data_IF_545343795332
#
_entry.id   IF_545343795332
#
_cell.length_a   1.000
_cell.length_b   1.000
_cell.length_c   1.000
_cell.angle_alpha   90.00
_cell.angle_beta   90.00
_cell.angle_gamma   90.00
#
_symmetry.space_group_name_H-M   'P 1'
#
loop_
_entity.id
_entity.type
_entity.pdbx_description
1 polymer ?
#
# COMPACT_ATOMS: atom_id res chain seq x y z
N UNK A 1 -8.89 -30.01 18.51
CA UNK A 1 -7.82 -30.67 18.29
C UNK A 1 -7.74 -30.03 16.93
N UNK A 2 -8.00 -30.02 16.08
CA UNK A 2 -8.06 -29.11 15.06
C UNK A 2 -7.37 -27.36 15.27
N UNK A 3 -8.00 -27.02 15.90
CA UNK A 3 -7.57 -25.90 16.59
C UNK A 3 -5.70 -25.32 17.25
N UNK A 4 -5.94 -26.65 17.70
CA UNK A 4 -4.24 -26.87 18.38
C UNK A 4 -3.44 -27.17 16.98
N UNK A 5 -3.75 -26.87 16.28
CA UNK A 5 -3.10 -27.19 15.26
C UNK A 5 -2.87 -26.25 14.27
N UNK A 6 -3.46 -25.32 14.38
CA UNK A 6 -3.78 -24.38 13.79
C UNK A 6 -2.70 -23.13 14.42
N UNK A 7 -2.85 -23.07 15.98
CA UNK A 7 -2.59 -22.33 16.77
C UNK A 7 -0.98 -22.65 16.29
N UNK A 8 -0.61 -23.78 16.53
CA UNK A 8 0.79 -24.48 16.52
C UNK A 8 1.36 -23.99 15.17
N UNK A 9 0.82 -23.72 13.91
CA UNK A 9 0.92 -23.59 12.64
C UNK A 9 1.74 -21.52 12.67
N UNK A 10 0.43 -21.22 13.45
CA UNK A 10 0.64 -19.40 13.95
C UNK A 10 2.24 -19.77 14.27
N UNK A 11 1.89 -19.83 15.57
CA UNK A 11 3.74 -19.91 16.21
C UNK A 11 4.82 -19.90 15.33
N UNK A 12 4.89 -21.03 14.29
CA UNK A 12 5.81 -21.11 13.48
C UNK A 12 5.79 -19.95 12.49
N UNK A 13 4.92 -19.39 12.23
CA UNK A 13 4.80 -18.76 10.96
C UNK A 13 5.77 -17.11 11.97
N UNK A 14 4.93 -17.15 13.03
CA UNK A 14 5.41 -15.89 13.85
C UNK A 14 7.24 -16.12 13.79
N UNK A 15 7.26 -17.32 14.43
CA UNK A 15 8.60 -17.37 14.77
C UNK A 15 9.58 -17.31 13.42
N UNK A 16 8.96 -17.66 12.21
CA UNK A 16 9.70 -17.78 11.24
C UNK A 16 9.68 -15.65 10.49
N UNK A 17 8.80 -15.57 10.81
CA UNK A 17 8.78 -13.96 10.46
C UNK A 17 9.36 -13.16 11.34
N UNK A 18 9.54 -13.49 12.74
CA UNK A 18 10.94 -12.94 13.81
C UNK A 18 12.18 -13.21 13.50
N UNK A 19 12.04 -13.91 12.82
CA UNK A 19 13.28 -14.78 12.39
C UNK A 19 14.22 -13.37 10.99
N UNK A 20 12.92 -13.70 10.05
CA UNK A 20 13.27 -12.73 9.15
C UNK A 20 13.17 -10.96 9.29
N UNK A 21 12.64 -10.44 10.27
CA UNK A 21 12.86 -9.47 11.48
C UNK A 21 13.91 -9.07 11.31
N UNK A 22 14.89 -10.18 11.77
CA UNK A 22 16.26 -9.58 11.76
C UNK A 22 16.89 -9.50 10.19
N UNK A 23 16.37 -9.37 9.17
CA UNK A 23 17.13 -9.20 7.80
C UNK A 23 16.09 -7.48 7.73
N UNK A 24 16.09 -6.39 8.57
CA UNK A 24 15.62 -5.32 8.66
C UNK A 24 15.53 -4.95 6.89
N UNK A 25 16.72 -4.75 6.21
CA UNK A 25 17.24 -4.20 5.27
C UNK A 25 16.48 -4.68 4.10
N UNK A 26 15.54 -5.54 4.07
CA UNK A 26 14.73 -6.33 3.31
C UNK A 26 13.66 -5.24 2.66
N UNK A 27 13.02 -5.12 1.82
CA UNK A 27 11.60 -4.19 1.30
C UNK A 27 10.85 -4.96 1.42
N UNK A 28 9.61 -4.32 1.67
CA UNK A 28 8.15 -4.58 2.06
C UNK A 28 7.47 -5.68 0.85
N UNK A 29 7.24 -6.82 1.55
CA UNK A 29 6.38 -7.19 0.32
C UNK A 29 4.85 -7.32 0.75
N UNK A 30 4.11 -7.26 -0.20
CA UNK A 30 2.52 -7.70 -0.48
C UNK A 30 2.03 -9.15 -0.97
N UNK A 31 0.33 -9.23 -1.22
CA UNK A 31 0.15 -10.17 -2.07
C UNK A 31 0.39 -9.79 -3.23
N UNK A 32 0.82 -10.86 -3.89
CA UNK A 32 1.40 -11.11 -5.05
C UNK A 32 -0.09 -11.20 -6.14
N UNK A 33 -0.09 -10.12 -7.13
CA UNK A 33 -1.03 -9.89 -7.98
C UNK A 33 -0.59 -9.72 -9.56
N UNK A 34 -1.17 -9.58 -10.44
CA UNK A 34 -0.70 -9.30 -11.27
C UNK A 34 -0.87 -7.98 -12.09
N UNK A 35 -0.24 -7.59 -13.25
CA UNK A 35 -0.24 -6.03 -13.75
C UNK A 35 -1.58 -5.84 -14.12
N UNK A 36 -3.04 -7.10 -14.54
CA UNK A 36 -3.77 -7.13 -15.41
C UNK A 36 -5.02 -6.88 -13.76
N UNK A 37 -4.39 -7.39 -12.87
CA UNK A 37 -4.97 -7.22 -11.92
C UNK A 37 -5.29 -5.51 -11.00
N UNK A 38 -4.38 -5.09 -11.34
CA UNK A 38 -4.72 -3.47 -10.59
C UNK A 38 -5.03 -2.58 -11.35
N UNK A 39 -4.84 -2.78 -12.91
CA UNK A 39 -4.90 -1.48 -13.75
C UNK A 39 -6.56 -1.53 -13.63
N UNK A 40 -7.09 -0.03 -13.89
CA UNK A 40 -8.59 0.62 -13.51
C UNK A 40 -7.92 1.24 -12.47
N UNK A 41 -9.50 1.45 -12.48
CA UNK A 41 -9.48 3.18 -11.65
C UNK A 41 -9.89 2.69 -9.97
N UNK A 42 -9.98 2.72 -9.00
CA UNK A 42 -9.91 2.77 -7.55
C UNK A 42 -10.29 4.13 -6.67
N UNK A 43 -10.87 3.73 -5.72
CA UNK A 43 -11.41 5.10 -5.00
C UNK A 43 -11.30 4.58 -3.54
N UNK A 44 -10.83 5.68 -3.20
CA UNK A 44 -10.26 5.61 -1.55
C UNK A 44 -11.73 5.75 -1.08
N UNK A 45 -12.01 4.75 -0.17
CA UNK A 45 -13.27 4.20 0.81
C UNK A 45 -12.91 4.45 2.30
N UNK A 46 -11.46 3.93 2.46
CA UNK A 46 -11.30 4.63 4.29
C UNK A 46 -9.87 4.45 4.08
N UNK A 47 -9.11 5.42 4.92
CA UNK A 47 -8.07 5.60 4.98
C UNK A 47 -7.67 6.35 6.65
N UNK A 48 -6.05 5.52 6.87
CA UNK A 48 -5.77 6.26 8.18
C UNK A 48 -4.15 6.65 7.88
N UNK A 49 -3.72 7.67 8.78
CA UNK A 49 -2.71 8.12 8.32
C UNK A 49 -2.06 8.76 9.54
N UNK A 50 -0.70 8.91 9.74
CA UNK A 50 0.46 9.31 10.57
C UNK A 50 1.81 10.36 9.36
N UNK A 51 1.82 11.27 10.06
CA UNK A 51 3.22 11.96 9.20
C UNK A 51 3.93 12.09 9.94
N UNK A 52 5.11 12.60 9.17
CA UNK A 52 6.54 13.12 9.98
C UNK A 52 6.61 14.43 10.99
N UNK A 53 5.47 15.21 11.31
CA UNK A 53 5.14 16.45 11.89
C UNK A 53 4.45 15.71 13.12
N UNK A 54 3.89 14.49 13.25
CA UNK A 54 3.15 14.18 14.38
C UNK A 54 1.78 14.15 14.69
N UNK A 55 1.05 14.51 13.13
CA UNK A 55 0.02 14.53 12.72
C UNK A 55 -0.60 13.01 12.53
N UNK A 56 -1.95 13.26 12.78
CA UNK A 56 -2.55 12.26 12.42
C UNK A 56 -4.29 11.78 11.93
N UNK A 57 -4.60 11.18 11.43
CA UNK A 57 -6.28 11.46 10.88
C UNK A 57 -6.79 10.18 10.64
N UNK A 58 -7.95 10.14 10.28
CA UNK A 58 -9.00 8.86 9.32
C UNK A 58 -10.00 9.15 9.48
N UNK A 59 -9.88 8.74 7.79
CA UNK A 59 -11.41 8.75 6.75
C UNK A 59 -11.29 11.00 6.69
N UNK A 60 -10.90 11.04 6.39
CA UNK A 60 -10.96 12.91 6.15
C UNK A 60 -11.16 13.06 5.37
N UNK A 61 -12.10 14.27 4.95
CA UNK A 61 -12.78 14.32 3.92
C UNK A 61 -11.70 14.70 2.56
N UNK A 62 -10.91 15.26 2.80
CA UNK A 62 -9.75 15.65 2.27
C UNK A 62 -9.32 14.21 1.39
N UNK A 63 -9.04 13.00 1.96
CA UNK A 63 -8.57 11.71 1.35
C UNK A 63 -9.75 10.91 0.91
N UNK A 64 -11.11 10.93 1.45
CA UNK A 64 -12.29 10.26 1.08
C UNK A 64 -12.76 10.27 -0.30
N UNK A 65 -12.82 9.58 -1.38
CA UNK A 65 -13.16 9.89 -2.72
C UNK A 65 -12.44 10.01 -3.58
N UNK A 66 -11.33 10.29 -3.08
CA UNK A 66 -9.96 10.32 -3.87
C UNK A 66 -9.61 9.38 -4.69
N UNK A 67 -8.98 9.12 -6.18
CA UNK A 67 -9.01 7.85 -7.14
C UNK A 67 -7.64 7.94 -7.64
N UNK A 68 -7.55 6.24 -7.56
CA UNK A 68 -6.14 6.03 -8.30
C UNK A 68 -6.31 5.06 -9.72
N UNK A 69 -5.96 6.15 -10.48
CA UNK A 69 -5.97 5.27 -11.59
C UNK A 69 -4.81 4.80 -12.34
N UNK A 70 -4.85 3.59 -12.63
CA UNK A 70 -3.63 2.46 -12.68
C UNK A 70 -3.60 2.21 -14.54
N UNK A 71 -2.63 3.05 -15.30
CA UNK A 71 -3.10 2.64 -16.56
C UNK A 71 -2.47 1.72 -16.95
N UNK A 72 -2.46 1.13 -18.33
CA UNK A 72 -1.72 -0.19 -19.10
C UNK A 72 -0.17 0.22 -19.54
N UNK A 73 0.00 1.44 -19.10
CA UNK A 73 1.25 2.52 -20.55
C UNK A 73 2.15 2.74 -19.34
N UNK A 74 2.21 2.02 -18.17
CA UNK A 74 3.02 2.51 -16.96
C UNK A 74 2.36 3.86 -15.98
N UNK A 75 1.92 4.35 -16.45
CA UNK A 75 1.83 6.16 -16.03
C UNK A 75 0.39 5.74 -14.76
N UNK A 76 0.25 6.49 -14.14
CA UNK A 76 -0.82 6.56 -12.77
C UNK A 76 -1.26 7.81 -12.39
N UNK A 77 -2.22 8.23 -12.18
CA UNK A 77 -2.62 9.27 -11.34
C UNK A 77 -3.33 8.50 -9.75
N UNK A 78 -3.17 9.75 -8.97
CA UNK A 78 -3.57 9.76 -7.31
C UNK A 78 -3.68 11.07 -6.82
N UNK A 79 -4.44 11.43 -6.13
CA UNK A 79 -4.82 12.50 -5.66
C UNK A 79 -4.37 13.73 -6.54
N UNK A 80 -5.17 13.88 -7.47
CA UNK A 80 -4.61 14.84 -7.96
C UNK A 80 -3.28 14.53 -9.07
N UNK A 81 -2.44 14.14 -8.80
CA UNK A 81 -0.89 14.49 -9.23
C UNK A 81 -0.56 12.55 -10.28
N UNK A 82 0.40 13.08 -11.01
CA UNK A 82 0.61 12.06 -12.09
C UNK A 82 1.97 11.67 -11.58
N UNK A 83 1.93 10.25 -12.08
CA UNK A 83 3.10 9.75 -11.77
C UNK A 83 3.28 8.32 -13.00
N UNK A 84 4.41 7.56 -12.29
CA UNK A 84 4.77 6.67 -12.99
C UNK A 84 4.64 5.39 -11.82
N UNK A 85 4.14 3.91 -12.79
CA UNK A 85 4.29 3.10 -11.55
C UNK A 85 5.11 2.03 -12.04
N UNK A 86 4.96 1.06 -10.87
CA UNK A 86 6.00 -0.01 -10.94
C UNK A 86 4.93 -1.17 -9.97
N UNK A 87 5.09 -2.18 -10.25
CA UNK A 87 4.58 -3.35 -9.43
C UNK A 87 5.62 -4.42 -9.12
N UNK A 88 5.89 -4.69 -8.04
CA UNK A 88 6.36 -5.84 -7.72
C UNK A 88 6.50 -6.28 -5.91
N UNK A 89 6.30 -8.12 -6.27
CA UNK A 89 6.20 -8.74 -4.99
C UNK A 89 5.04 -7.99 -4.15
N UNK A 90 3.68 -7.51 -4.47
CA UNK A 90 2.80 -6.86 -4.16
C UNK A 90 2.75 -5.34 -3.65
N UNK A 91 4.02 -4.89 -4.37
CA UNK A 91 3.94 -3.51 -3.73
C UNK A 91 3.89 -2.83 -5.13
N UNK A 92 2.76 -2.14 -4.96
CA UNK A 92 2.42 -1.03 -6.25
C UNK A 92 3.63 0.24 -5.49
N UNK A 93 4.78 0.74 -6.75
CA UNK A 93 5.36 1.73 -6.39
C UNK A 93 4.64 2.98 -7.39
N UNK A 94 4.84 4.27 -6.56
CA UNK A 94 4.11 5.41 -7.53
C UNK A 94 5.24 6.25 -7.41
N UNK A 95 6.12 6.97 -8.43
CA UNK A 95 7.03 7.66 -8.52
C UNK A 95 6.92 8.75 -9.20
N UNK A 96 7.20 10.02 -9.37
CA UNK A 96 7.58 10.73 -10.20
C UNK A 96 9.02 11.47 -10.13
N UNK A 97 9.20 12.44 -10.99
CA UNK A 97 10.49 13.44 -11.37
C UNK A 97 10.87 14.58 -10.17
N UNK A 98 9.84 15.01 -9.33
CA UNK A 98 9.91 15.37 -8.41
C UNK A 98 10.90 15.35 -6.84
N UNK A 99 10.68 14.19 -6.76
CA UNK A 99 11.34 13.20 -5.70
C UNK A 99 10.04 12.60 -4.42
N UNK A 100 8.39 12.57 -5.23
CA UNK A 100 7.63 11.64 -4.56
C UNK A 100 7.80 10.68 -4.92
N UNK A 101 7.54 9.91 -3.95
CA UNK A 101 7.43 8.16 -4.00
C UNK A 101 5.94 8.31 -3.07
N UNK A 102 5.14 6.87 -3.84
CA UNK A 102 4.38 6.69 -2.54
C UNK A 102 4.23 4.52 -2.81
N UNK A 103 4.66 4.19 -1.75
CA UNK A 103 4.37 2.81 -2.35
C UNK A 103 3.77 2.35 -1.55
N UNK A 104 2.87 1.35 -2.05
CA UNK A 104 1.42 0.64 -1.86
C UNK A 104 1.62 -0.23 -1.60
N UNK A 105 1.64 -1.54 -0.40
CA UNK A 105 2.10 -2.66 0.19
C UNK A 105 0.50 -3.41 0.07
N UNK A 106 0.44 -3.93 -0.65
CA UNK A 106 -1.00 -4.79 -0.68
C UNK A 106 -1.52 -5.85 0.38
N UNK A 107 -2.18 -5.77 0.86
CA UNK A 107 -2.46 -6.53 2.11
C UNK A 107 -3.40 -7.77 1.77
N UNK A 108 -4.61 -7.56 0.57
CA UNK A 108 -4.87 -8.09 0.16
C UNK A 108 -6.45 -7.30 -0.87
N UNK A 109 -6.49 -8.90 -1.84
CA UNK A 109 -6.96 -8.03 -2.80
C UNK A 109 -8.53 -9.06 -3.72
N UNK A 110 -9.37 -8.51 -4.19
CA UNK A 110 -10.19 -8.96 -4.89
C UNK A 110 -10.40 -7.42 -6.27
N UNK A 111 -11.54 -8.69 -6.77
CA UNK A 111 -11.58 -7.63 -8.43
C UNK A 111 -11.93 -6.56 -8.33
N UNK A 112 -12.75 -6.24 -6.55
CA UNK A 112 -14.01 -4.90 -6.43
C UNK A 112 -12.86 -4.32 -5.52
N UNK A 113 -11.95 -5.03 -4.10
CA UNK A 113 -11.68 -4.38 -2.99
C UNK A 113 -9.96 -4.42 -3.04
N UNK A 114 -9.36 -3.36 -2.63
CA UNK A 114 -7.74 -3.33 -2.19
C UNK A 114 -7.95 -3.03 -0.91
N UNK A 115 -6.99 -3.75 0.16
CA UNK A 115 -6.76 -3.17 1.47
C UNK A 115 -5.17 -3.23 1.29
N UNK A 116 -4.78 -2.56 1.40
CA UNK A 116 -2.86 -1.98 1.63
C UNK A 116 -2.96 -0.85 2.65
N UNK A 117 -1.43 -1.20 3.23
CA UNK A 117 -0.65 -0.20 3.80
C UNK A 117 -0.34 0.52 2.72
N UNK A 118 0.42 1.85 3.27
CA UNK A 118 1.10 2.44 2.44
C UNK A 118 2.15 3.61 2.69
N UNK A 119 3.11 4.04 2.14
CA UNK A 119 4.40 5.24 2.69
C UNK A 119 4.14 5.99 1.52
N UNK A 120 4.31 7.76 2.14
CA UNK A 120 4.54 8.28 1.29
C UNK A 120 6.25 9.05 1.67
N UNK A 121 6.50 9.29 0.51
CA UNK A 121 7.92 10.62 0.93
C UNK A 121 7.47 11.38 0.09
N UNK A 122 8.10 12.52 0.08
CA UNK A 122 8.18 13.83 -0.05
C UNK A 122 9.82 14.47 0.29
N UNK A 123 10.89 14.28 -0.60
CA UNK A 123 12.11 14.21 -0.16
C UNK A 123 12.37 16.04 -0.58
N UNK A 124 12.10 16.56 -1.41
CA UNK A 124 12.11 18.44 -1.12
C UNK A 124 11.32 18.95 0.01
N UNK A 125 10.47 18.65 0.65
CA UNK A 125 9.67 18.87 1.92
C UNK A 125 9.73 17.93 3.01
N UNK A 126 10.83 16.74 3.19
CA UNK A 126 11.24 16.31 4.07
C UNK A 126 10.70 15.58 4.82
N UNK A 127 8.72 15.69 4.05
CA UNK A 127 7.65 14.94 4.98
C UNK A 127 7.48 13.41 4.74
N UNK A 128 7.16 12.92 5.47
CA UNK A 128 6.88 11.53 5.07
C UNK A 128 5.21 11.55 5.71
N UNK A 129 4.71 10.58 5.17
CA UNK A 129 2.69 9.79 5.38
C UNK A 129 3.05 8.56 5.41
N UNK A 130 2.61 7.61 6.60
CA UNK A 130 2.21 6.47 6.20
C UNK A 130 0.82 6.28 7.32
N UNK A 131 0.32 5.12 6.64
CA UNK A 131 -1.40 4.83 6.91
C UNK A 131 -1.98 3.21 6.11
N UNK A 132 -2.89 3.13 5.79
CA UNK A 132 -3.53 2.35 5.27
C UNK A 132 -4.84 3.22 4.32
N UNK A 133 -5.41 2.40 3.38
CA UNK A 133 -5.98 2.67 2.10
C UNK A 133 -6.82 1.43 2.10
N UNK A 134 -7.83 1.35 1.86
CA UNK A 134 -8.95 0.89 1.35
C UNK A 134 -9.94 1.47 -0.05
N UNK A 135 -9.36 0.47 -0.92
CA UNK A 135 -9.72 0.88 -2.04
C UNK A 135 -10.95 0.12 -2.55
N UNK A 136 -11.80 0.60 -3.35
CA UNK A 136 -12.69 -0.08 -4.13
C UNK A 136 -13.05 0.17 -5.63
N UNK A 137 -12.85 -0.97 -6.45
CA UNK A 137 -12.91 -0.58 -7.80
C UNK A 137 -14.40 0.44 -8.18
N UNK A 138 -13.79 1.41 -9.10
CA UNK A 138 -14.88 2.01 -9.71
C UNK A 138 -15.85 1.68 -11.18
#
# INVERSE_FOLDING_TARGET
>A
MKKLKNVWLFLSFILMVAGMASCSTEDPTGVEVSREDIIGTWKVTANDWTNSEGESGRNDPEHMGQTLSVKSDGTASFRGESFNWTLSKGVLTLSDNRGRNIRVVILSYTEEEIQASYDCTFESEMYTEEGNYTFKRV
#
